data_IF_405511496721
#
_entry.id   IF_405511496721
#
_cell.length_a   1.000
_cell.length_b   1.000
_cell.length_c   1.000
_cell.angle_alpha   90.00
_cell.angle_beta   90.00
_cell.angle_gamma   90.00
#
_symmetry.space_group_name_H-M   'P 1'
#
loop_
_entity.id
_entity.type
_entity.pdbx_description
1 polymer ?
#
# COMPACT_ATOMS: atom_id res chain seq x y z
N UNK A 1 -15.78 -15.19 -0.73
CA UNK A 1 -15.94 -14.96 0.37
C UNK A 1 -14.89 -13.48 0.48
N UNK A 2 -15.71 -12.45 1.24
CA UNK A 2 -14.43 -11.16 1.71
C UNK A 2 -13.88 -11.75 3.50
N UNK A 3 -12.72 -12.01 3.67
CA UNK A 3 -12.23 -12.58 4.58
C UNK A 3 -12.06 -11.04 5.56
N UNK A 4 -12.71 -11.05 7.05
CA UNK A 4 -12.78 -10.30 8.15
C UNK A 4 -11.76 -10.46 8.94
N UNK A 5 -10.46 -9.51 9.10
CA UNK A 5 -9.73 -9.99 9.90
C UNK A 5 -9.23 -9.02 10.92
N UNK A 6 -9.28 -9.14 11.99
CA UNK A 6 -9.01 -7.72 13.13
C UNK A 6 -7.79 -7.78 13.86
N UNK A 7 -7.47 -6.77 14.05
CA UNK A 7 -5.97 -6.24 14.73
C UNK A 7 -6.00 -4.77 15.46
N UNK A 8 -5.04 -4.68 15.82
CA UNK A 8 -5.02 -3.66 16.87
C UNK A 8 -3.89 -2.88 17.09
N UNK A 9 -3.66 -1.68 16.56
CA UNK A 9 -3.06 -0.75 16.51
C UNK A 9 -2.47 0.18 17.69
N UNK A 10 -2.06 0.95 17.64
CA UNK A 10 -1.57 2.22 19.15
C UNK A 10 -2.81 3.15 19.00
N UNK A 11 -3.41 3.48 18.30
CA UNK A 11 -4.54 4.14 17.74
C UNK A 11 -5.93 3.65 17.16
N UNK A 12 -5.80 2.39 16.84
CA UNK A 12 -6.77 1.90 15.71
C UNK A 12 -7.56 0.61 16.52
N UNK A 13 -8.68 0.51 15.94
CA UNK A 13 -9.18 -0.94 15.97
C UNK A 13 -9.36 -1.01 14.15
N UNK A 14 -8.50 -1.61 13.72
CA UNK A 14 -8.63 -2.26 12.26
C UNK A 14 -8.91 -3.45 11.95
N UNK A 15 -10.18 -3.44 10.71
CA UNK A 15 -10.85 -4.87 10.59
C UNK A 15 -9.96 -4.84 8.67
N UNK A 16 -9.45 -5.66 8.40
CA UNK A 16 -9.05 -5.48 6.91
C UNK A 16 -10.17 -6.38 6.25
N UNK A 17 -10.32 -6.00 5.27
CA UNK A 17 -11.03 -6.45 4.30
C UNK A 17 -10.21 -7.17 2.96
N UNK A 18 -9.70 -8.30 3.27
CA UNK A 18 -8.95 -9.25 1.73
C UNK A 18 -9.99 -9.17 0.90
N UNK A 19 -9.98 -8.68 -0.17
CA UNK A 19 -10.90 -8.66 -1.42
C UNK A 19 -10.26 -9.26 -2.42
N UNK A 20 -10.58 -10.10 -3.17
CA UNK A 20 -9.83 -10.97 -4.17
C UNK A 20 -9.85 -10.42 -5.69
N UNK A 21 -8.73 -10.23 -6.00
CA UNK A 21 -8.50 -9.66 -7.89
C UNK A 21 -8.64 -10.42 -8.99
N UNK A 22 -9.54 -11.24 -9.06
CA UNK A 22 -10.00 -11.69 -9.77
C UNK A 22 -11.39 -11.09 -10.60
N UNK A 23 -11.17 -10.62 -11.72
CA UNK A 23 -12.58 -10.01 -12.26
C UNK A 23 -13.81 -10.36 -11.90
N UNK A 24 -14.16 -11.66 -11.51
CA UNK A 24 -15.00 -12.36 -11.12
C UNK A 24 -15.72 -11.77 -9.92
N UNK A 25 -14.75 -11.35 -8.96
CA UNK A 25 -15.01 -10.82 -7.81
C UNK A 25 -15.21 -9.39 -7.28
N UNK A 26 -15.37 -8.79 -8.42
CA UNK A 26 -15.45 -7.41 -8.18
C UNK A 26 -16.40 -7.39 -7.49
N UNK A 27 -17.49 -7.46 -7.67
CA UNK A 27 -18.55 -7.57 -6.84
C UNK A 27 -18.45 -7.41 -5.42
N UNK A 28 -17.58 -8.35 -4.49
CA UNK A 28 -17.18 -8.43 -3.38
C UNK A 28 -16.15 -7.07 -3.09
N UNK A 29 -15.40 -6.71 -4.06
CA UNK A 29 -14.36 -5.87 -4.16
C UNK A 29 -14.80 -4.37 -3.83
N UNK A 30 -16.07 -4.06 -4.89
CA UNK A 30 -16.70 -2.89 -4.32
C UNK A 30 -17.74 -2.69 -3.13
N UNK A 31 -18.31 -4.03 -2.57
CA UNK A 31 -18.91 -3.79 -0.84
C UNK A 31 -17.52 -3.59 -0.12
N UNK A 32 -16.87 -4.31 0.06
CA UNK A 32 -15.80 -4.58 0.63
C UNK A 32 -15.25 -2.92 0.82
N UNK A 33 -14.69 -2.49 -0.31
CA UNK A 33 -13.95 -1.42 -0.45
C UNK A 33 -14.91 0.25 -0.16
N UNK A 34 -16.14 -0.30 -0.38
CA UNK A 34 -17.14 1.49 0.01
C UNK A 34 -17.28 1.54 1.39
N UNK A 35 -16.56 0.79 2.54
CA UNK A 35 -16.63 0.72 3.94
C UNK A 35 -15.22 0.97 4.38
N UNK A 36 -14.38 1.65 2.95
CA UNK A 36 -12.90 1.40 3.76
C UNK A 36 -12.53 2.57 3.91
N UNK A 37 -11.85 2.93 4.40
CA UNK A 37 -11.04 4.41 5.55
C UNK A 37 -10.04 4.56 4.58
N UNK A 38 -9.26 3.32 4.47
CA UNK A 38 -7.86 3.77 3.80
C UNK A 38 -7.48 2.25 3.20
N UNK A 39 -6.93 2.21 2.02
CA UNK A 39 -6.31 1.28 0.82
C UNK A 39 -5.22 0.80 1.46
N UNK A 40 -4.63 -0.52 1.09
CA UNK A 40 -3.52 -0.96 1.64
C UNK A 40 -3.12 -0.71 -0.21
N UNK A 41 -2.22 -0.64 -1.05
CA UNK A 41 -1.78 -1.60 -1.97
C UNK A 41 -1.15 -1.98 -2.13
N UNK A 42 -0.50 -3.37 -2.36
CA UNK A 42 0.27 -4.30 -2.44
C UNK A 42 0.96 -4.05 -3.95
N UNK A 43 2.13 -3.72 -4.10
CA UNK A 43 3.09 -4.09 -5.03
C UNK A 43 4.06 -5.25 -5.02
N UNK A 44 4.41 -5.97 -6.02
CA UNK A 44 5.42 -7.29 -5.50
C UNK A 44 6.38 -6.27 -6.80
N UNK A 45 7.97 -6.37 -5.72
CA UNK A 45 8.94 -5.65 -6.21
C UNK A 45 9.76 -6.20 -7.14
N UNK A 46 9.68 -8.04 -7.30
CA UNK A 46 10.02 -8.69 -8.01
C UNK A 46 9.73 -8.32 -9.63
N UNK A 47 10.99 -8.75 -10.65
CA UNK A 47 11.18 -8.54 -11.82
C UNK A 47 10.59 -9.19 -12.47
N UNK A 48 9.82 -8.57 -13.16
CA UNK A 48 8.40 -9.04 -14.62
C UNK A 48 7.06 -8.79 -13.30
N UNK A 49 7.13 -9.75 -12.31
CA UNK A 49 5.82 -9.00 -11.50
C UNK A 49 5.53 -7.12 -11.15
N UNK A 50 6.29 -6.65 -11.41
CA UNK A 50 6.30 -5.13 -11.12
C UNK A 50 5.18 -5.00 -12.36
N UNK A 51 5.98 -5.25 -13.70
CA UNK A 51 5.70 -4.81 -15.05
C UNK A 51 4.40 -5.27 -15.00
N UNK A 52 3.87 -6.76 -14.91
CA UNK A 52 2.90 -7.23 -14.77
C UNK A 52 1.69 -6.52 -14.18
N UNK A 53 1.87 -6.59 -13.02
CA UNK A 53 1.20 -6.01 -11.92
C UNK A 53 0.51 -4.30 -12.59
N UNK A 54 1.52 -3.51 -12.93
CA UNK A 54 1.33 -2.29 -13.32
C UNK A 54 1.13 -2.01 -14.59
N UNK A 55 0.92 -3.50 -15.74
CA UNK A 55 0.77 -3.60 -17.22
C UNK A 55 -0.57 -2.49 -17.41
N UNK A 56 -1.19 -2.65 -18.65
CA UNK A 56 -2.60 -2.60 -18.36
C UNK A 56 -3.98 -3.17 -18.59
N UNK A 57 -3.34 -4.40 -18.28
CA UNK A 57 -4.20 -5.65 -17.79
C UNK A 57 -3.45 -5.83 -16.41
N UNK A 58 -2.74 -5.28 -15.53
CA UNK A 58 -2.34 -5.61 -14.33
C UNK A 58 -3.60 -4.89 -13.22
N UNK A 59 -3.79 -5.96 -11.62
CA UNK A 59 -5.20 -5.95 -10.99
C UNK A 59 -4.22 -4.36 -10.11
N UNK A 60 -2.96 -4.54 -9.91
CA UNK A 60 -2.80 -3.32 -9.28
C UNK A 60 -3.20 -1.95 -9.73
N UNK A 61 -3.29 -1.61 -11.36
CA UNK A 61 -3.86 -0.70 -11.80
C UNK A 61 -5.48 -0.60 -11.26
N UNK A 62 -6.36 -1.66 -11.83
CA UNK A 62 -7.53 -1.56 -11.46
C UNK A 62 -7.98 -1.19 -9.84
N UNK A 63 -7.28 -2.30 -8.93
CA UNK A 63 -7.79 -1.62 -7.54
C UNK A 63 -7.66 -0.38 -7.27
N UNK A 64 -6.32 0.12 -7.72
CA UNK A 64 -6.12 1.64 -7.27
C UNK A 64 -6.73 2.77 -7.48
N UNK A 65 -7.44 2.24 -9.03
CA UNK A 65 -8.28 2.99 -9.42
C UNK A 65 -10.05 2.68 -8.66
N UNK A 66 -10.44 1.55 -8.41
CA UNK A 66 -11.57 1.05 -8.03
C UNK A 66 -11.55 1.58 -6.63
N UNK A 67 -10.63 1.71 -5.79
CA UNK A 67 -10.48 2.27 -4.14
C UNK A 67 -10.78 3.72 -4.31
N UNK A 68 -10.19 4.26 -5.56
CA UNK A 68 -10.28 6.06 -5.80
C UNK A 68 -11.93 6.31 -6.11
N UNK A 69 -12.27 5.62 -7.25
CA UNK A 69 -13.99 5.87 -7.28
C UNK A 69 -14.56 5.51 -6.50
N UNK A 70 -14.25 4.50 -5.37
CA UNK A 70 -15.25 4.11 -4.31
C UNK A 70 -15.33 5.28 -3.15
N UNK A 71 -14.34 6.27 -3.25
CA UNK A 71 -14.12 7.38 -2.11
C UNK A 71 -13.02 7.18 -1.24
N UNK A 72 -12.26 5.80 -1.23
CA UNK A 72 -11.30 5.84 -0.55
C UNK A 72 -10.23 6.82 -0.64
N UNK A 73 -9.74 8.32 -0.41
CA UNK A 73 -9.15 8.72 -0.16
C UNK A 73 -7.70 8.71 0.50
N UNK A 74 -7.60 7.49 1.13
CA UNK A 74 -5.96 7.46 1.93
C UNK A 74 -5.75 6.14 1.35
N UNK A 75 -4.37 6.06 0.78
CA UNK A 75 -3.94 5.11 0.51
C UNK A 75 -2.22 4.79 0.68
N UNK A 76 -2.28 3.35 1.53
CA UNK A 76 -0.27 3.16 1.77
C UNK A 76 -0.07 2.04 0.79
N UNK A 77 1.08 2.35 0.36
CA UNK A 77 1.61 1.75 -1.01
C UNK A 77 3.38 0.45 0.08
N UNK A 78 2.53 -0.75 0.13
CA UNK A 78 3.51 -1.51 0.24
C UNK A 78 4.04 -2.01 -0.79
N UNK A 79 5.51 -2.33 -0.70
CA UNK A 79 6.50 -2.74 -1.85
C UNK A 79 7.14 -4.13 -1.46
N UNK A 80 6.53 -5.24 -1.82
CA UNK A 80 6.31 -6.63 -1.16
C UNK A 80 7.74 -7.26 -2.11
N UNK A 81 7.71 -8.35 -1.18
CA UNK A 81 8.98 -9.21 -1.91
C UNK A 81 10.03 -8.68 -2.13
N UNK A 82 11.01 -7.59 -1.24
CA UNK A 82 11.82 -6.95 -1.39
C UNK A 82 13.30 -8.07 -1.42
N UNK A 83 13.31 -8.68 -0.60
CA UNK A 83 14.41 -10.32 -0.73
C UNK A 83 14.07 -11.09 -1.88
N UNK A 84 13.65 -10.91 -3.11
CA UNK A 84 13.27 -11.26 -4.14
C UNK A 84 13.90 -10.75 -5.25
N UNK A 85 14.16 -8.82 -5.00
CA UNK A 85 15.14 -8.21 -5.88
C UNK A 85 16.37 -8.73 -6.35
N UNK A 86 16.97 -8.62 -7.48
CA UNK A 86 17.49 -8.55 -8.20
C UNK A 86 19.13 -7.21 -7.81
N UNK A 87 19.99 -7.27 -6.29
CA UNK A 87 20.32 -7.75 -5.58
C UNK A 87 19.05 -7.55 -4.39
N UNK A 88 19.23 -8.86 -3.58
CA UNK A 88 18.27 -8.74 -2.58
C UNK A 88 17.83 -7.32 -1.79
N UNK A 89 16.71 -6.86 -1.13
CA UNK A 89 16.71 -5.44 -1.02
C UNK A 89 17.05 -4.26 -1.70
N UNK A 90 16.84 -4.04 -2.69
CA UNK A 90 17.31 -3.43 -3.64
C UNK A 90 17.26 -1.88 -3.76
N UNK A 91 17.49 -1.22 -3.22
CA UNK A 91 17.72 0.47 -2.92
C UNK A 91 17.04 1.21 -4.16
N UNK A 92 18.01 0.39 -5.38
CA UNK A 92 17.25 1.33 -6.64
C UNK A 92 16.29 0.82 -7.06
N UNK A 93 15.84 -0.62 -6.71
CA UNK A 93 14.08 -1.12 -7.68
C UNK A 93 13.36 -0.63 -6.69
N UNK A 94 13.59 -0.25 -5.17
CA UNK A 94 12.75 0.17 -4.76
C UNK A 94 12.26 1.60 -4.79
N UNK A 95 12.91 2.56 -5.12
CA UNK A 95 12.73 3.84 -5.95
C UNK A 95 12.44 4.24 -7.42
N UNK A 96 13.03 2.97 -8.32
CA UNK A 96 11.84 2.81 -9.41
C UNK A 96 10.64 2.36 -9.12
N UNK A 97 10.08 1.73 -8.77
CA UNK A 97 8.66 1.40 -8.39
C UNK A 97 8.19 2.85 -7.68
N UNK A 98 8.66 3.06 -6.74
CA UNK A 98 8.15 4.19 -5.86
C UNK A 98 8.32 5.68 -7.11
N UNK A 99 8.84 5.62 -8.24
CA UNK A 99 8.61 6.51 -9.01
C UNK A 99 7.81 6.24 -10.25
N UNK A 100 7.40 4.77 -10.45
CA UNK A 100 6.33 4.57 -11.17
C UNK A 100 5.22 4.85 -10.72
N UNK A 101 4.74 3.87 -9.75
CA UNK A 101 3.87 3.80 -9.12
C UNK A 101 2.83 5.65 -8.63
N UNK A 102 3.98 6.18 -8.16
CA UNK A 102 4.26 7.92 -7.69
C UNK A 102 3.63 8.35 -9.22
N UNK A 103 3.67 7.84 -9.63
CA UNK A 103 3.37 8.78 -11.37
C UNK A 103 1.81 7.95 -11.78
N UNK A 104 1.89 7.03 -11.28
CA UNK A 104 0.39 6.05 -11.56
C UNK A 104 -0.94 6.56 -11.12
N UNK A 105 -0.30 6.79 -9.16
CA UNK A 105 -1.51 7.29 -8.69
C UNK A 105 -1.96 8.66 -8.91
N UNK A 106 -1.22 9.45 -9.18
CA UNK A 106 -1.28 10.79 -9.97
C UNK A 106 -2.04 10.91 -10.64
N UNK A 107 -1.85 9.98 -11.88
CA UNK A 107 -3.05 10.02 -13.06
C UNK A 107 -4.29 9.49 -12.27
N UNK A 108 -4.69 8.81 -11.48
CA UNK A 108 -5.64 8.28 -11.25
C UNK A 108 -6.66 9.69 -10.16
N UNK A 109 -5.51 10.37 -9.28
CA UNK A 109 -6.43 11.38 -8.46
C UNK A 109 -5.60 11.30 -6.74
N UNK A 110 -4.75 10.21 -6.60
CA UNK A 110 -4.35 10.41 -5.44
C UNK A 110 -2.88 11.54 -5.59
N UNK A 111 -2.53 12.00 -4.30
CA UNK A 111 -1.33 13.05 -4.33
C UNK A 111 -0.40 11.91 -3.63
N UNK A 112 0.80 11.70 -4.48
CA UNK A 112 1.70 11.03 -4.23
C UNK A 112 2.37 11.67 -2.47
N UNK A 113 2.62 12.54 -2.11
CA UNK A 113 3.36 13.12 -1.27
C UNK A 113 2.48 12.80 -0.01
N UNK A 114 0.84 12.12 -0.12
CA UNK A 114 0.16 11.93 1.26
C UNK A 114 0.01 10.24 1.19
N UNK A 115 1.38 9.79 0.38
CA UNK A 115 1.27 8.61 0.31
C UNK A 115 2.31 7.74 0.96
N UNK A 116 1.96 7.09 1.86
CA UNK A 116 3.29 6.07 2.29
C UNK A 116 4.30 5.29 1.62
N UNK A 117 5.30 5.19 1.32
CA UNK A 117 5.42 4.13 0.57
C UNK A 117 6.64 2.83 1.33
N UNK A 118 6.08 2.10 1.57
CA UNK A 118 7.08 0.73 2.80
C UNK A 118 7.39 0.21 2.20
N UNK A 119 9.07 -0.23 1.73
CA UNK A 119 9.30 -1.22 1.28
C UNK A 119 9.19 -2.93 2.49
N UNK A 120 8.66 -3.59 1.71
CA UNK A 120 8.43 -4.50 3.15
C UNK A 120 8.62 -5.97 2.54
N UNK A 121 9.10 -7.37 3.34
CA UNK A 121 8.54 -8.76 3.06
C UNK A 121 7.86 -9.66 3.65
N UNK A 122 7.07 -9.64 3.14
CA UNK A 122 5.30 -10.23 3.93
C UNK A 122 5.94 -11.80 4.14
N UNK A 123 6.56 -12.20 3.68
CA UNK A 123 7.17 -13.38 3.85
C UNK A 123 8.13 -13.70 5.31
N UNK A 124 9.18 -12.52 5.04
CA UNK A 124 10.05 -12.58 6.75
C UNK A 124 9.79 -11.72 7.61
N UNK A 125 8.92 -11.19 7.34
CA UNK A 125 8.30 -9.68 8.38
C UNK A 125 8.77 -8.79 7.88
N UNK A 126 10.12 -8.34 7.03
CA UNK A 126 10.62 -6.82 6.97
C UNK A 126 9.65 -5.91 7.16
N UNK A 127 10.03 -4.94 8.34
CA UNK A 127 9.25 -3.54 8.11
C UNK A 127 7.85 -3.70 8.35
N UNK A 128 7.16 -4.89 8.45
CA UNK A 128 6.05 -5.57 8.72
C UNK A 128 5.40 -4.39 10.22
N UNK A 129 6.28 -5.21 11.32
CA UNK A 129 6.09 -4.75 12.68
C UNK A 129 7.11 -4.01 13.08
N UNK A 130 8.04 -4.26 12.94
CA UNK A 130 9.61 -3.70 13.18
C UNK A 130 10.24 -4.23 12.06
N UNK A 131 11.44 -2.24 11.90
CA UNK A 131 12.39 -2.09 11.23
C UNK A 131 13.43 -3.55 11.01
N UNK A 132 13.54 -3.77 9.39
CA UNK A 132 14.45 -4.58 9.09
C UNK A 132 15.83 -4.07 9.37
N UNK A 133 17.17 -4.76 9.79
CA UNK A 133 18.71 -4.60 9.79
C UNK A 133 18.98 -4.16 7.94
N UNK A 134 18.41 -5.53 7.08
CA UNK A 134 18.41 -6.00 5.67
C UNK A 134 18.16 -4.55 4.97
N UNK A 135 17.08 -3.30 5.40
CA UNK A 135 17.51 -2.02 4.44
C UNK A 135 18.02 -0.99 5.25
N UNK A 136 19.29 -1.33 5.04
CA UNK A 136 19.69 0.31 6.45
C UNK A 136 19.73 1.44 5.18
N UNK A 137 19.41 1.42 4.25
CA UNK A 137 19.23 2.35 3.32
C UNK A 137 18.02 3.22 3.27
N UNK A 138 16.98 1.95 3.95
CA UNK A 138 15.77 2.91 3.95
C UNK A 138 15.25 3.61 5.08
N UNK A 139 15.67 5.23 5.16
CA UNK A 139 15.62 5.92 6.53
C UNK A 139 14.07 5.88 6.96
N UNK A 140 12.50 5.20 6.71
CA UNK A 140 11.74 5.90 6.88
C UNK A 140 10.80 6.38 5.51
N UNK A 141 9.14 5.94 5.54
CA UNK A 141 8.54 6.99 4.98
C UNK A 141 7.65 8.23 5.36
N UNK A 142 7.85 9.19 4.51
CA UNK A 142 7.08 10.50 5.13
C UNK A 142 6.18 10.80 4.17
N UNK A 143 5.28 11.48 4.91
CA UNK A 143 4.18 11.81 4.35
C UNK A 143 3.60 13.25 4.51
N UNK A 144 3.07 13.99 3.47
CA UNK A 144 2.81 15.35 3.86
C UNK A 144 1.02 15.65 3.27
N UNK A 145 0.47 15.34 4.06
CA UNK A 145 -1.35 15.83 3.80
C UNK A 145 -1.75 17.68 4.38
N UNK A 146 -2.89 18.03 4.05
CA UNK A 146 -3.00 19.10 4.70
C UNK A 146 -3.14 19.22 5.62
N UNK A 147 -3.81 18.56 6.23
CA UNK A 147 -4.06 18.22 8.04
C UNK A 147 -2.75 17.78 8.97
N UNK A 148 -1.39 17.66 8.36
CA UNK A 148 -0.37 17.27 9.07
C UNK A 148 1.01 16.57 8.46
N UNK A 149 1.90 16.60 9.19
CA UNK A 149 2.68 15.57 8.77
C UNK A 149 2.98 14.56 9.05
N UNK A 150 3.76 13.03 8.40
CA UNK A 150 3.78 12.19 9.27
C UNK A 150 4.99 11.25 9.01
N UNK A 151 6.04 10.76 9.52
CA UNK A 151 6.96 9.88 9.01
C UNK A 151 6.81 8.08 10.35
N UNK A 152 7.61 7.68 9.58
CA UNK A 152 7.80 5.99 10.00
C UNK A 152 8.62 5.03 9.12
N UNK A 153 8.90 3.90 9.56
CA UNK A 153 9.48 2.60 8.85
C UNK A 153 8.81 1.87 8.79
N UNK A 154 7.63 1.21 9.32
CA UNK A 154 7.09 0.10 9.67
C UNK A 154 5.89 0.52 8.62
N UNK A 155 4.86 -0.88 8.65
CA UNK A 155 3.78 -0.40 7.78
C UNK A 155 2.52 -0.39 8.70
N UNK A 156 2.95 -0.86 10.37
CA UNK A 156 2.25 -0.62 11.21
C UNK A 156 1.87 0.78 11.50
N UNK A 157 3.15 1.37 11.28
CA UNK A 157 3.23 3.18 12.03
C UNK A 157 2.61 3.79 10.71
N UNK A 158 2.68 3.39 9.39
CA UNK A 158 1.55 4.22 8.29
C UNK A 158 0.27 3.68 8.51
N UNK A 159 -0.23 2.59 8.99
CA UNK A 159 -1.52 2.56 9.49
C UNK A 159 -2.34 3.37 10.75
N UNK A 160 -1.33 3.61 11.55
CA UNK A 160 -1.52 5.06 12.60
C UNK A 160 -1.10 6.11 12.13
N UNK A 161 -0.51 6.59 11.22
CA UNK A 161 -0.73 7.36 10.76
C UNK A 161 -2.04 7.64 9.33
N UNK A 162 -2.88 6.93 9.86
CA UNK A 162 -4.34 6.69 8.55
C UNK A 162 -4.95 8.05 9.49
N UNK A 163 -5.27 9.16 9.01
CA UNK A 163 -6.44 10.14 9.44
C UNK A 163 -7.48 9.58 9.84
N UNK A 164 -8.56 9.63 10.48
CA UNK A 164 -9.86 9.54 11.28
C UNK A 164 -10.71 9.77 9.87
N UNK A 165 -11.53 8.90 9.34
CA UNK A 165 -12.18 9.15 8.27
C UNK A 165 -13.80 10.45 8.97
N UNK A 166 -13.88 11.58 8.25
CA UNK A 166 -14.77 12.12 8.45
C UNK A 166 -16.26 11.68 7.99
N UNK A 167 -16.78 11.57 9.48
CA UNK A 167 -17.96 10.80 9.21
C UNK A 167 -19.15 11.85 9.08
N UNK A 168 -20.07 11.50 8.48
CA UNK A 168 -21.25 12.15 8.31
C UNK A 168 -22.36 12.72 9.53
#
# INVERSE_FOLDING_TARGET
DIALWKFETSKYYVTIIDAPGHRDFIKNMITGTSQADCAVLIVAAGTGEFEAGISKNGQTREHALLAFTLGVKQLIVGVNKMDSTEPPYSETRFEEIKKEVSSYIKKIGYNPAAVAFVPISGWHGDNMLESSTKMPWFKGWAVERKEGKADGKCLIEALDAILPPSRP
#
